data_IF_783259406645
#
_entry.id   IF_783259406645
#
_cell.length_a   1.000
_cell.length_b   1.000
_cell.length_c   1.000
_cell.angle_alpha   90.00
_cell.angle_beta   90.00
_cell.angle_gamma   90.00
#
_symmetry.space_group_name_H-M   'P 1'
#
loop_
_entity.id
_entity.type
_entity.pdbx_description
1 polymer ?
#
# COMPACT_ATOMS: atom_id res chain seq x y z
N UNK A 1 11.85 11.81 31.47
CA UNK A 1 11.78 11.04 31.73
C UNK A 1 11.62 9.97 30.74
N UNK A 2 12.85 8.58 31.08
CA UNK A 2 13.65 8.31 30.19
C UNK A 2 12.98 6.80 30.09
N UNK A 3 12.09 6.62 29.06
CA UNK A 3 11.46 5.52 28.33
C UNK A 3 12.85 4.32 27.97
N UNK A 4 12.98 3.86 29.45
CA UNK A 4 13.68 1.94 28.51
C UNK A 4 13.45 1.20 27.96
N UNK A 5 13.94 1.27 26.74
CA UNK A 5 14.16 0.27 25.40
C UNK A 5 14.45 -1.13 26.60
N UNK A 6 14.55 -2.20 25.98
CA UNK A 6 14.99 -3.20 26.39
C UNK A 6 15.80 -3.78 25.50
N UNK A 7 17.02 -4.59 26.37
CA UNK A 7 18.61 -4.55 25.48
C UNK A 7 18.21 -5.51 24.43
N UNK A 8 19.03 -4.69 23.47
CA UNK A 8 19.16 -5.56 22.50
C UNK A 8 20.12 -6.64 21.85
N UNK A 9 19.16 -8.32 21.83
CA UNK A 9 19.99 -9.27 21.31
C UNK A 9 20.78 -9.09 19.91
N UNK A 10 21.96 -8.22 20.20
CA UNK A 10 22.75 -8.31 18.44
C UNK A 10 22.61 -9.97 18.67
N UNK A 11 22.15 -10.98 17.59
CA UNK A 11 22.69 -12.14 16.90
C UNK A 11 22.95 -11.38 15.47
N UNK A 12 24.09 -11.99 15.47
CA UNK A 12 24.27 -12.01 13.53
C UNK A 12 23.28 -12.43 12.12
N UNK A 13 22.86 -11.04 11.69
CA UNK A 13 21.86 -11.22 10.50
C UNK A 13 22.68 -10.58 9.65
N UNK A 14 24.25 -10.22 9.50
CA UNK A 14 24.69 -9.38 8.81
C UNK A 14 25.63 -10.65 7.58
N UNK A 15 25.05 -11.62 7.35
CA UNK A 15 26.22 -12.53 6.50
C UNK A 15 24.84 -13.01 5.12
N UNK A 16 23.84 -12.08 4.79
CA UNK A 16 23.63 -12.45 3.09
C UNK A 16 22.45 -11.71 2.72
N UNK A 17 23.55 -10.51 2.69
CA UNK A 17 22.78 -9.73 2.00
C UNK A 17 23.16 -9.46 0.48
N UNK A 18 23.28 -10.88 -0.07
CA UNK A 18 23.92 -11.26 -1.67
C UNK A 18 22.72 -11.76 -2.87
N UNK A 19 21.52 -12.00 -1.76
CA UNK A 19 20.85 -13.25 -2.90
C UNK A 19 20.40 -12.43 -3.87
N UNK A 20 20.46 -12.75 -5.03
CA UNK A 20 19.68 -12.55 -6.37
C UNK A 20 18.12 -13.34 -5.47
N UNK A 21 17.01 -12.25 -6.71
CA UNK A 21 15.62 -12.25 -6.18
C UNK A 21 15.23 -13.90 -7.09
N UNK A 22 15.91 -15.12 -6.44
CA UNK A 22 15.47 -16.56 -6.96
C UNK A 22 13.90 -16.19 -6.85
N UNK A 23 13.16 -17.42 -7.62
CA UNK A 23 11.71 -17.72 -7.58
C UNK A 23 11.32 -18.37 -6.46
N UNK A 24 10.18 -17.13 -5.69
CA UNK A 24 9.81 -17.79 -4.32
C UNK A 24 9.43 -19.31 -4.41
N UNK A 25 9.89 -19.79 -3.28
CA UNK A 25 9.68 -21.48 -2.98
C UNK A 25 8.65 -21.14 -1.81
N UNK A 26 7.31 -21.26 -2.85
CA UNK A 26 5.36 -22.44 -2.27
C UNK A 26 6.00 -22.84 -0.65
N UNK A 27 5.82 -22.42 -0.21
CA UNK A 27 5.56 -23.20 1.41
C UNK A 27 4.22 -24.22 1.05
N UNK A 28 4.52 -25.40 1.37
CA UNK A 28 3.41 -26.13 1.14
C UNK A 28 2.69 -26.23 2.60
N UNK A 29 1.18 -26.14 2.31
CA UNK A 29 0.44 -25.99 3.77
C UNK A 29 -0.75 -25.28 3.83
N UNK A 30 -1.07 -24.35 2.64
CA UNK A 30 -2.50 -24.03 1.90
C UNK A 30 -2.45 -23.57 0.90
N UNK A 31 -2.41 -24.61 0.13
CA UNK A 31 -2.93 -24.41 -1.21
C UNK A 31 -4.49 -24.71 -1.47
N UNK A 32 -4.82 -23.39 -1.33
CA UNK A 32 -6.49 -22.58 -1.82
C UNK A 32 -6.45 -23.08 -3.67
N UNK A 33 -7.54 -23.34 -3.97
CA UNK A 33 -7.35 -23.83 -5.88
C UNK A 33 -7.62 -22.11 -5.89
N UNK A 34 -6.51 -22.05 -6.91
CA UNK A 34 -5.71 -21.06 -7.73
C UNK A 34 -7.39 -20.15 -8.02
N UNK A 35 -7.24 -18.95 -7.19
CA UNK A 35 -8.31 -18.11 -7.83
C UNK A 35 -8.05 -16.96 -8.92
N UNK A 36 -8.04 -17.76 -9.97
CA UNK A 36 -7.66 -16.80 -10.91
C UNK A 36 -8.19 -15.25 -11.22
N UNK A 37 -7.31 -14.26 -11.24
CA UNK A 37 -7.74 -12.62 -11.29
C UNK A 37 -8.82 -12.71 -12.28
N UNK A 38 -10.01 -12.07 -12.01
CA UNK A 38 -11.13 -11.85 -12.52
C UNK A 38 -11.31 -10.53 -13.12
N UNK A 39 -11.40 -10.10 -14.74
CA UNK A 39 -11.66 -9.03 -15.41
C UNK A 39 -13.28 -8.49 -14.87
N UNK A 40 -14.07 -9.42 -14.63
CA UNK A 40 -15.33 -8.70 -14.24
C UNK A 40 -16.14 -9.11 -12.98
N UNK A 41 -16.28 -8.10 -12.31
CA UNK A 41 -16.94 -8.53 -11.11
C UNK A 41 -18.08 -9.89 -10.95
N UNK A 42 -18.96 -9.81 -12.05
CA UNK A 42 -19.83 -10.90 -12.22
C UNK A 42 -19.04 -12.38 -11.87
N UNK A 43 -17.52 -12.71 -12.42
CA UNK A 43 -16.86 -13.53 -12.32
C UNK A 43 -16.14 -13.99 -11.02
N UNK A 44 -16.13 -12.83 -10.11
CA UNK A 44 -16.03 -13.11 -8.73
C UNK A 44 -16.64 -13.90 -8.04
N UNK A 45 -16.07 -14.85 -7.47
CA UNK A 45 -17.12 -15.92 -6.14
C UNK A 45 -17.81 -15.20 -5.12
N UNK A 46 -19.09 -15.89 -4.99
CA UNK A 46 -19.93 -15.28 -4.27
C UNK A 46 -20.04 -14.94 -2.82
N UNK A 47 -18.84 -15.82 -2.21
CA UNK A 47 -18.04 -15.73 -0.94
C UNK A 47 -17.81 -14.34 -1.15
N UNK A 48 -17.01 -14.27 -1.48
CA UNK A 48 -16.00 -13.01 -1.91
C UNK A 48 -16.72 -11.80 -2.64
N UNK A 49 -18.09 -11.80 -3.45
CA UNK A 49 -18.61 -10.44 -3.52
C UNK A 49 -19.59 -10.25 -1.91
N UNK A 50 -20.11 -10.94 -1.26
CA UNK A 50 -21.27 -10.99 -0.64
C UNK A 50 -19.76 -10.43 0.54
N UNK A 51 -18.80 -10.55 0.21
CA UNK A 51 -17.77 -9.88 1.63
C UNK A 51 -17.68 -8.47 1.26
N UNK A 52 -17.09 -8.20 0.36
CA UNK A 52 -17.36 -7.06 -0.54
C UNK A 52 -18.43 -6.03 -0.20
N UNK A 53 -19.68 -6.77 -0.17
CA UNK A 53 -20.98 -6.06 -0.48
C UNK A 53 -20.97 -5.71 1.12
N UNK A 54 -20.99 -6.60 2.15
CA UNK A 54 -21.01 -6.58 3.28
C UNK A 54 -20.30 -5.33 4.20
N UNK A 55 -19.26 -5.24 3.67
CA UNK A 55 -18.30 -4.03 3.89
C UNK A 55 -18.43 -2.92 3.33
N UNK A 56 -19.28 -2.66 2.87
CA UNK A 56 -20.30 -1.51 2.14
C UNK A 56 -19.48 -0.46 0.88
N UNK A 57 -18.79 -1.81 0.15
CA UNK A 57 -18.39 -1.14 -1.03
C UNK A 57 -19.50 -1.21 -2.33
N UNK A 58 -20.48 0.01 -1.90
CA UNK A 58 -21.70 -0.54 -2.92
C UNK A 58 -21.12 -0.40 -4.54
N UNK A 59 -21.70 -1.29 -5.26
CA UNK A 59 -22.00 -1.34 -6.26
C UNK A 59 -21.81 -0.21 -7.30
N UNK A 60 -22.53 1.34 -6.91
CA UNK A 60 -22.94 2.57 -7.39
C UNK A 60 -21.38 3.06 -7.27
N UNK A 61 -20.52 2.95 -5.94
CA UNK A 61 -19.03 3.34 -5.07
C UNK A 61 -18.01 2.52 -6.92
N UNK A 62 -18.01 1.16 -6.82
CA UNK A 62 -17.56 0.60 -7.87
C UNK A 62 -17.65 1.16 -9.45
N UNK A 63 -18.65 1.54 -9.89
CA UNK A 63 -19.45 2.23 -11.21
C UNK A 63 -18.48 3.66 -11.27
N UNK A 64 -18.39 4.08 -10.29
CA UNK A 64 -17.88 5.64 -10.02
C UNK A 64 -16.78 5.67 -10.34
N UNK A 65 -15.68 4.85 -9.58
CA UNK A 65 -14.09 5.02 -9.90
C UNK A 65 -13.99 4.63 -10.90
N UNK A 66 -12.31 5.48 -11.33
CA UNK A 66 -11.59 5.07 -12.30
C UNK A 66 -11.26 3.64 -12.66
N UNK A 67 -10.87 2.95 -11.29
CA UNK A 67 -10.25 1.50 -11.58
C UNK A 67 -10.36 1.06 -9.97
N UNK A 68 -10.59 -0.19 -9.91
CA UNK A 68 -10.39 -0.59 -8.52
C UNK A 68 -9.89 -1.96 -8.28
N UNK A 69 -9.28 -2.42 -7.76
CA UNK A 69 -8.57 -3.75 -7.26
C UNK A 69 -9.22 -4.10 -6.12
N UNK A 70 -9.24 -5.49 -5.96
CA UNK A 70 -9.71 -6.57 -4.57
C UNK A 70 -8.42 -7.32 -4.50
N UNK A 71 -7.77 -7.49 -3.51
CA UNK A 71 -7.19 -8.68 -2.99
C UNK A 71 -7.49 -9.25 -1.52
N UNK A 72 -7.76 -10.37 -1.47
CA UNK A 72 -8.33 -10.81 -0.76
C UNK A 72 -7.76 -11.87 0.11
N UNK A 73 -6.63 -12.04 1.35
CA UNK A 73 -5.42 -12.53 1.54
C UNK A 73 -4.52 -11.98 1.39
N UNK A 74 -3.80 -12.60 -0.14
CA UNK A 74 -2.50 -12.84 -0.26
C UNK A 74 -3.03 -12.56 -2.00
N UNK A 75 -3.97 -12.98 -2.20
CA UNK A 75 -4.05 -13.22 -3.70
C UNK A 75 -5.02 -11.74 -3.89
N UNK A 76 -4.79 -11.18 -5.49
CA UNK A 76 -5.75 -10.28 -6.16
C UNK A 76 -6.73 -11.20 -7.07
N UNK A 77 -8.03 -10.82 -6.24
CA UNK A 77 -9.29 -11.87 -6.92
C UNK A 77 -10.12 -10.92 -8.12
N UNK A 78 -9.64 -9.59 -8.18
CA UNK A 78 -10.47 -8.69 -9.25
C UNK A 78 -9.71 -7.54 -9.23
N UNK A 79 -9.38 -7.13 -10.49
CA UNK A 79 -9.13 -5.93 -11.14
C UNK A 79 -9.71 -5.37 -12.50
N UNK A 80 -9.73 -3.96 -12.29
CA UNK A 80 -10.61 -3.22 -13.67
C UNK A 80 -10.02 -1.75 -13.49
N UNK A 81 -9.77 -1.56 -14.51
CA UNK A 81 -9.94 0.31 -14.77
C UNK A 81 -10.39 0.41 -15.91
N UNK A 82 -11.17 1.73 -16.12
CA UNK A 82 -11.75 2.08 -17.29
C UNK A 82 -11.09 2.21 -18.48
N UNK A 83 -11.96 1.86 -19.52
CA UNK A 83 -11.01 2.13 -20.88
C UNK A 83 -10.77 3.34 -21.55
N UNK A 84 -11.41 4.42 -20.80
CA UNK A 84 -11.13 5.80 -20.98
C UNK A 84 -9.60 6.55 -20.53
N UNK A 85 -9.83 5.50 -19.35
CA UNK A 85 -8.62 5.76 -18.08
C UNK A 85 -6.91 5.19 -19.03
N UNK A 86 -7.47 3.97 -19.20
CA UNK A 86 -6.32 3.19 -19.71
C UNK A 86 -5.94 3.82 -21.16
N UNK A 87 -6.99 4.16 -21.86
CA UNK A 87 -6.86 4.92 -23.31
C UNK A 87 -5.55 6.26 -22.98
N UNK A 88 -5.74 6.70 -21.89
CA UNK A 88 -4.64 7.78 -21.85
C UNK A 88 -2.83 7.41 -21.08
N UNK A 89 -3.12 5.94 -21.34
CA UNK A 89 -1.90 5.13 -21.34
C UNK A 89 -1.44 5.06 -19.36
N UNK A 90 -2.57 5.27 -18.71
CA UNK A 90 -2.32 5.07 -17.43
C UNK A 90 -2.53 3.69 -17.26
N UNK A 91 -1.89 2.67 -16.01
CA UNK A 91 -1.57 1.64 -16.11
C UNK A 91 -2.04 1.26 -14.44
N UNK A 92 -2.99 0.21 -13.87
CA UNK A 92 -3.47 0.05 -13.15
C UNK A 92 -3.33 -1.57 -12.86
N UNK A 93 -2.53 -2.46 -12.47
CA UNK A 93 -2.79 -4.03 -12.58
C UNK A 93 -1.84 -4.64 -11.01
N UNK A 94 -2.10 -5.22 -10.55
CA UNK A 94 -1.47 -6.30 -9.90
C UNK A 94 0.36 -6.42 -10.25
N UNK A 95 1.09 -6.24 -8.69
CA UNK A 95 2.43 -6.46 -8.82
C UNK A 95 2.73 -7.77 -9.34
N UNK A 96 2.63 -8.95 -9.63
CA UNK A 96 2.91 -9.90 -9.78
C UNK A 96 2.77 -10.16 -11.29
N UNK A 97 1.41 -9.30 -12.41
CA UNK A 97 1.93 -8.98 -13.84
C UNK A 97 2.61 -7.96 -13.90
N UNK A 98 2.24 -7.06 -13.14
CA UNK A 98 3.28 -5.84 -13.96
C UNK A 98 5.17 -6.39 -13.89
N UNK A 99 5.50 -7.02 -12.78
CA UNK A 99 6.88 -7.80 -12.49
C UNK A 99 7.08 -8.86 -14.24
N UNK A 100 6.02 -9.02 -14.86
CA UNK A 100 6.66 -10.59 -15.64
C UNK A 100 5.57 -9.99 -17.04
N UNK A 101 5.29 -8.48 -16.71
CA UNK A 101 4.77 -7.91 -18.26
C UNK A 101 5.59 -7.02 -19.23
N UNK A 102 4.52 -6.10 -19.83
CA UNK A 102 5.71 -5.06 -20.38
C UNK A 102 6.34 -3.93 -19.36
N UNK A 103 5.93 -4.11 -18.07
CA UNK A 103 6.61 -2.84 -17.05
C UNK A 103 7.60 -3.30 -16.28
N UNK A 104 8.16 -4.50 -16.12
CA UNK A 104 8.93 -5.10 -15.40
C UNK A 104 10.16 -4.28 -15.16
N UNK A 105 10.99 -4.14 -16.08
CA UNK A 105 12.05 -2.94 -15.81
C UNK A 105 11.47 -2.04 -15.02
N UNK A 106 10.47 -0.81 -15.19
CA UNK A 106 9.77 -0.17 -14.53
C UNK A 106 9.62 -0.52 -13.33
N UNK A 107 9.19 -1.45 -12.47
CA UNK A 107 8.69 -1.76 -11.39
C UNK A 107 10.08 -2.45 -10.84
N UNK A 108 11.24 -3.07 -11.63
CA UNK A 108 12.42 -3.41 -11.36
C UNK A 108 13.39 -2.14 -10.63
N UNK A 109 13.12 -0.90 -11.55
CA UNK A 109 13.41 0.12 -11.29
C UNK A 109 12.96 0.80 -9.87
N UNK A 110 12.21 0.78 -8.83
CA UNK A 110 11.60 1.42 -8.30
C UNK A 110 11.33 0.48 -7.35
N UNK A 111 11.15 -0.90 -7.23
CA UNK A 111 10.48 -1.38 -5.83
C UNK A 111 11.73 -1.59 -5.37
N UNK A 112 11.41 -1.80 -3.85
CA UNK A 112 11.70 -1.28 -2.77
C UNK A 112 12.71 -0.73 -2.62
N UNK A 113 12.74 0.71 -3.66
CA UNK A 113 14.15 1.46 -3.50
C UNK A 113 13.85 2.88 -2.29
N UNK A 114 12.60 2.86 -1.82
CA UNK A 114 12.58 4.00 -0.97
C UNK A 114 12.28 3.20 0.09
N UNK A 115 11.92 2.20 0.06
CA UNK A 115 11.70 1.47 1.72
C UNK A 115 12.45 0.32 1.47
N UNK A 116 13.99 0.05 1.67
CA UNK A 116 15.04 -0.89 0.94
C UNK A 116 14.51 -2.23 2.59
N UNK A 117 15.13 -3.29 2.49
CA UNK A 117 15.28 -4.20 3.19
C UNK A 117 15.93 -4.20 4.71
N UNK A 118 17.16 -2.99 3.89
CA UNK A 118 17.78 -2.60 5.29
C UNK A 118 16.98 -1.74 6.59
N UNK A 119 16.22 -1.11 5.90
CA UNK A 119 15.65 0.27 7.02
C UNK A 119 14.89 -0.41 8.13
N UNK A 120 13.91 -1.10 8.00
CA UNK A 120 14.15 -2.00 9.55
C UNK A 120 13.35 -3.11 9.45
N UNK A 121 13.25 -4.33 10.57
CA UNK A 121 13.18 -5.41 10.89
C UNK A 121 11.69 -5.98 9.94
N UNK A 122 10.46 -5.13 10.01
CA UNK A 122 9.43 -5.25 9.03
C UNK A 122 9.44 -5.14 7.52
N UNK A 123 10.90 -4.13 7.02
CA UNK A 123 10.92 -4.10 5.76
C UNK A 123 11.32 -5.00 5.69
N UNK A 124 12.41 -5.58 6.12
CA UNK A 124 12.95 -6.93 5.91
C UNK A 124 12.23 -8.35 5.56
N UNK A 125 11.11 -8.58 6.53
CA UNK A 125 10.03 -9.12 6.67
C UNK A 125 9.54 -9.11 5.24
N UNK A 126 9.05 -8.15 4.83
CA UNK A 126 8.46 -7.61 3.77
C UNK A 126 9.02 -8.39 2.40
N UNK A 127 10.24 -7.54 2.58
CA UNK A 127 11.24 -8.14 1.35
C UNK A 127 11.28 -9.37 1.45
N UNK A 128 11.11 -10.37 1.96
CA UNK A 128 11.26 -11.79 2.43
C UNK A 128 10.11 -12.81 2.01
N UNK A 129 8.95 -11.92 1.85
CA UNK A 129 7.69 -12.95 2.36
C UNK A 129 6.26 -11.89 1.33
N UNK A 130 7.08 -10.44 0.47
CA UNK A 130 6.26 -9.77 -0.08
C UNK A 130 5.07 -10.86 -1.04
N UNK A 131 3.57 -10.61 -0.99
CA UNK A 131 2.67 -11.23 -2.30
C UNK A 131 1.72 -10.15 -2.29
N UNK A 132 1.19 -10.38 -3.33
CA UNK A 132 0.09 -9.22 -4.24
C UNK A 132 0.25 -7.86 -4.19
N UNK A 133 -0.82 -7.15 -3.83
CA UNK A 133 -0.45 -5.67 -4.09
C UNK A 133 -0.75 -5.08 -5.68
N UNK A 134 -0.41 -3.56 -5.31
CA UNK A 134 -0.90 -2.84 -6.58
C UNK A 134 0.32 -2.41 -7.20
N UNK A 135 -0.21 -2.07 -8.56
CA UNK A 135 0.95 -1.05 -9.30
C UNK A 135 0.48 -0.04 -10.47
N UNK A 136 0.69 1.18 -9.72
CA UNK A 136 0.19 2.11 -10.74
C UNK A 136 1.07 2.75 -11.11
N UNK A 137 0.65 3.37 -13.09
CA UNK A 137 1.90 4.47 -13.27
C UNK A 137 0.49 5.53 -14.45
N UNK A 138 0.75 6.46 -13.58
CA UNK A 138 0.20 7.83 -14.61
C UNK A 138 1.65 8.17 -15.80
N UNK A 139 1.05 8.46 -16.83
CA UNK A 139 2.08 9.57 -17.51
C UNK A 139 2.17 10.47 -18.08
N UNK A 140 2.90 11.35 -17.72
CA UNK A 140 3.64 12.79 -17.94
C UNK A 140 2.42 13.69 -18.42
N UNK A 141 2.07 14.85 -17.58
CA UNK A 141 0.55 15.34 -17.75
C UNK A 141 -0.63 14.61 -17.99
N UNK A 142 -1.09 13.74 -17.23
CA UNK A 142 -2.18 12.92 -17.34
C UNK A 142 -2.79 12.75 -16.11
N UNK A 143 -4.22 13.48 -15.94
CA UNK A 143 -4.97 13.97 -15.66
C UNK A 143 -6.09 12.62 -15.03
N UNK A 144 -5.89 11.70 -13.32
CA UNK A 144 -6.91 10.77 -13.30
C UNK A 144 -7.86 11.48 -12.36
N UNK A 145 -8.90 12.35 -13.19
CA UNK A 145 -10.09 12.74 -12.42
C UNK A 145 -10.74 11.89 -11.18
N UNK A 146 -11.19 11.05 -11.46
CA UNK A 146 -11.41 10.12 -10.75
C UNK A 146 -10.60 9.18 -10.07
N UNK A 147 -10.56 8.78 -8.91
CA UNK A 147 -10.05 8.28 -7.98
C UNK A 147 -9.42 6.38 -8.39
N UNK A 148 -8.97 6.12 -8.34
CA UNK A 148 -8.24 4.61 -8.29
C UNK A 148 -8.52 3.95 -7.30
N UNK A 149 -8.87 2.46 -6.95
CA UNK A 149 -9.00 2.29 -5.58
C UNK A 149 -8.39 0.88 -5.38
N UNK A 150 -7.90 0.61 -3.81
CA UNK A 150 -7.12 -0.83 -3.98
C UNK A 150 -8.05 -1.26 -2.69
N UNK A 151 -8.35 -2.82 -2.46
CA UNK A 151 -9.37 -2.76 -1.37
C UNK A 151 -8.82 -4.42 -0.51
N UNK A 152 -8.44 -3.97 0.17
CA UNK A 152 -7.34 -5.16 1.09
C UNK A 152 -8.35 -5.79 2.04
N UNK A 153 -8.33 -7.53 1.62
CA UNK A 153 -9.12 -7.97 3.02
C UNK A 153 -8.10 -9.27 3.34
N UNK A 154 -8.15 -9.25 4.72
CA UNK A 154 -7.10 -10.09 5.32
C UNK A 154 -7.96 -10.82 5.67
N UNK A 155 -8.48 -12.21 5.44
CA UNK A 155 -10.04 -13.17 6.36
C UNK A 155 -9.45 -14.40 6.40
N UNK A 156 -7.98 -15.00 6.53
CA UNK A 156 -7.43 -16.54 6.93
C UNK A 156 -6.95 -15.60 8.67
N UNK A 157 -7.80 -16.62 9.31
CA UNK A 157 -7.20 -16.17 10.97
C UNK A 157 -5.80 -16.85 11.10
N UNK A 158 -4.92 -16.17 11.81
CA UNK A 158 -3.55 -16.46 12.00
C UNK A 158 -2.87 -16.14 10.85
N UNK A 159 -3.46 -15.52 9.98
CA UNK A 159 -2.39 -15.25 8.65
C UNK A 159 -1.55 -13.92 8.67
N UNK A 160 -0.69 -13.86 7.75
CA UNK A 160 0.08 -12.37 7.67
C UNK A 160 -0.29 -12.16 6.23
N UNK A 161 -0.68 -10.61 5.83
CA UNK A 161 -0.61 -10.01 4.44
C UNK A 161 0.38 -8.79 4.50
N UNK A 162 1.13 -9.10 3.03
CA UNK A 162 2.38 -8.58 2.89
C UNK A 162 2.09 -8.17 2.05
N UNK A 163 1.16 -7.26 0.99
CA UNK A 163 1.06 -6.52 -0.31
C UNK A 163 2.05 -5.29 -0.50
N UNK A 164 2.53 -5.34 -1.79
CA UNK A 164 3.18 -3.97 -2.46
C UNK A 164 2.77 -3.60 -3.41
N UNK A 165 2.63 -2.15 -2.55
CA UNK A 165 1.78 -1.16 -3.63
C UNK A 165 3.07 -0.23 -4.00
N UNK A 166 3.21 0.05 -5.72
CA UNK A 166 4.02 0.80 -5.92
C UNK A 166 3.25 1.71 -6.73
N UNK A 167 3.21 2.85 -6.82
CA UNK A 167 2.56 4.16 -7.32
C UNK A 167 3.67 5.23 -8.19
N UNK A 168 3.44 5.29 -9.64
CA UNK A 168 4.52 6.17 -10.41
C UNK A 168 3.34 7.32 -10.55
N UNK A 169 3.78 8.58 -10.32
CA UNK A 169 3.13 9.59 -11.01
C UNK A 169 4.36 10.36 -11.71
N UNK A 170 3.99 10.41 -13.41
CA UNK A 170 5.00 11.36 -14.07
C UNK A 170 5.13 12.55 -13.78
N UNK A 171 5.34 13.51 -14.52
CA UNK A 171 5.56 14.58 -14.40
C UNK A 171 4.62 15.41 -14.91
N UNK A 172 4.34 16.61 -13.97
CA UNK A 172 3.08 17.49 -14.31
C UNK A 172 0.98 16.13 -14.19
N UNK A 173 1.86 15.43 -13.68
CA UNK A 173 -0.08 14.40 -13.83
C UNK A 173 -0.40 14.48 -12.51
N UNK A 174 -1.72 14.06 -12.38
CA UNK A 174 -2.38 14.07 -11.16
C UNK A 174 -2.71 12.69 -11.02
N UNK A 175 -3.06 12.75 -9.73
CA UNK A 175 -3.49 10.78 -9.48
C UNK A 175 -3.90 11.14 -7.67
N UNK A 176 -5.59 10.62 -7.72
CA UNK A 176 -6.24 10.57 -6.10
C UNK A 176 -6.36 9.19 -6.17
N UNK A 177 -5.24 8.52 -5.03
CA UNK A 177 -5.33 6.72 -4.93
C UNK A 177 -6.26 6.62 -3.88
N UNK A 178 -7.04 5.50 -3.30
CA UNK A 178 -7.72 5.43 -2.46
C UNK A 178 -7.42 3.82 -1.55
N UNK A 179 -6.86 3.52 -1.16
CA UNK A 179 -6.42 2.24 -0.12
C UNK A 179 -7.59 2.14 1.13
N UNK A 180 -8.35 0.70 0.89
CA UNK A 180 -9.00 0.52 1.63
C UNK A 180 -8.73 -0.78 2.28
N UNK A 181 -8.63 -1.22 3.57
CA UNK A 181 -8.18 -2.37 4.50
C UNK A 181 -9.37 -2.70 6.11
N UNK A 182 -9.35 -4.32 5.74
CA UNK A 182 -9.94 -4.50 6.68
C UNK A 182 -10.09 -6.26 7.29
N UNK A 183 -10.49 -6.64 8.16
CA UNK A 183 -10.16 -7.87 8.57
C UNK A 183 -11.62 -8.00 9.42
N UNK A 184 -11.93 -9.40 9.66
CA UNK A 184 -13.41 -9.57 10.28
C UNK A 184 -12.83 -9.92 11.83
N UNK A 185 -13.71 -10.01 12.89
CA UNK A 185 -12.83 -10.36 14.17
C UNK A 185 -12.86 -11.52 14.19
N UNK A 186 -11.77 -12.45 14.28
CA UNK A 186 -11.00 -13.39 14.87
C UNK A 186 -10.65 -13.74 16.30
N UNK A 187 -10.44 -14.54 17.13
CA UNK A 187 -9.93 -15.25 18.46
C UNK A 187 -8.70 -15.18 18.62
N UNK A 188 -7.88 -15.18 17.23
CA UNK A 188 -6.12 -15.12 17.13
C UNK A 188 -5.92 -13.68 16.62
N UNK A 189 -4.43 -13.41 16.58
CA UNK A 189 -3.75 -12.75 16.12
C UNK A 189 -3.50 -12.29 14.49
N UNK A 190 -3.85 -11.42 13.65
CA UNK A 190 -3.32 -11.42 12.69
C UNK A 190 -2.55 -10.64 12.71
N UNK A 191 -1.62 -10.26 11.34
CA UNK A 191 -0.87 -9.28 10.79
C UNK A 191 -0.79 -9.01 9.63
N UNK A 192 -0.95 -7.38 9.45
CA UNK A 192 -0.59 -6.82 8.19
C UNK A 192 0.81 -6.28 7.87
N UNK A 193 1.71 -6.05 7.76
CA UNK A 193 2.94 -5.61 7.00
C UNK A 193 2.85 -5.28 5.46
N UNK A 194 2.12 -4.78 5.19
CA UNK A 194 2.36 -3.83 3.61
C UNK A 194 3.47 -3.02 3.79
N UNK A 195 3.68 -2.69 2.40
CA UNK A 195 4.98 -1.67 1.83
C UNK A 195 3.76 -0.80 0.73
N UNK A 196 4.31 0.39 0.63
CA UNK A 196 3.43 1.39 -0.05
C UNK A 196 5.11 2.18 -0.65
N UNK A 197 5.12 2.46 -1.97
CA UNK A 197 6.28 3.51 -2.14
C UNK A 197 5.19 4.14 -3.34
N UNK A 198 5.45 5.45 -3.34
CA UNK A 198 5.25 6.41 -4.54
C UNK A 198 6.33 7.12 -4.85
N UNK A 199 6.52 7.31 -6.08
CA UNK A 199 7.29 8.51 -6.75
C UNK A 199 6.38 9.23 -7.65
N UNK A 200 6.38 10.18 -6.77
CA UNK A 200 5.78 12.07 -7.29
C UNK A 200 6.73 12.71 -7.94
N UNK A 201 6.53 12.56 -9.39
CA UNK A 201 7.16 13.45 -10.97
C UNK A 201 7.52 14.53 -10.33
N UNK A 202 8.15 15.62 -11.04
CA UNK A 202 8.01 17.64 -11.12
C UNK A 202 6.69 18.07 -11.32
N UNK A 203 6.26 18.73 -10.80
CA UNK A 203 4.96 19.27 -10.62
C UNK A 203 3.75 18.14 -10.70
N UNK A 204 4.03 17.26 -10.51
CA UNK A 204 2.75 15.56 -9.80
C UNK A 204 2.10 16.40 -8.86
N UNK A 205 0.69 16.02 -8.57
CA UNK A 205 0.18 15.61 -7.63
C UNK A 205 -0.14 14.32 -7.27
N UNK A 206 -0.46 13.78 -5.92
CA UNK A 206 -1.12 12.10 -5.84
C UNK A 206 -1.14 12.85 -4.28
N UNK A 207 -2.70 12.63 -4.14
CA UNK A 207 -3.40 12.17 -2.85
C UNK A 207 -3.75 10.95 -3.01
N UNK A 208 -3.00 10.41 -1.36
CA UNK A 208 -3.32 8.91 -1.25
C UNK A 208 -4.28 8.85 0.22
N UNK A 209 -5.09 8.36 -0.18
CA UNK A 209 -6.19 8.02 0.71
C UNK A 209 -6.57 7.11 1.34
N UNK A 210 -6.16 7.13 2.63
CA UNK A 210 -6.27 5.25 3.52
C UNK A 210 -7.42 5.23 4.67
N UNK A 211 -8.48 4.45 4.73
CA UNK A 211 -9.66 3.86 5.43
C UNK A 211 -8.98 2.80 5.82
N UNK A 212 -8.57 2.30 6.88
CA UNK A 212 -8.19 1.10 8.15
C UNK A 212 -9.37 0.80 9.15
N UNK A 213 -9.70 -0.36 8.59
CA UNK A 213 -10.79 -1.21 9.99
C UNK A 213 -10.87 -2.16 9.95
N UNK A 214 -9.40 -2.30 11.12
CA UNK A 214 -9.17 -3.72 11.54
C UNK A 214 -9.75 -4.01 12.21
N UNK A 215 -9.88 -5.73 13.23
CA UNK A 215 -9.79 -6.31 14.40
C UNK A 215 -9.19 -5.83 15.27
N UNK A 216 -9.73 -5.79 16.36
CA UNK A 216 -9.01 -5.84 17.83
C UNK A 216 -7.58 -6.86 17.57
N UNK A 217 -7.25 -7.58 17.04
CA UNK A 217 -6.97 -8.57 17.10
C UNK A 217 -5.79 -8.03 16.41
N UNK A 218 -5.75 -7.44 15.46
CA UNK A 218 -4.83 -6.97 14.15
C UNK A 218 -3.52 -6.61 14.64
N UNK A 219 -2.67 -6.59 14.55
CA UNK A 219 -1.39 -6.13 13.92
C UNK A 219 -0.85 -5.51 13.10
N UNK A 220 -0.99 -4.10 13.00
CA UNK A 220 -0.78 -2.72 11.68
C UNK A 220 0.41 -2.63 11.79
N UNK A 221 1.26 -2.64 10.81
CA UNK A 221 2.89 -2.72 10.91
C UNK A 221 3.11 -1.97 9.06
N UNK A 222 2.37 -0.88 9.10
CA UNK A 222 2.39 -0.93 7.74
C UNK A 222 4.04 0.58 7.11
N UNK A 223 4.34 0.22 6.47
CA UNK A 223 5.49 1.19 5.62
C UNK A 223 5.10 1.70 4.78
N UNK A 224 4.58 3.13 4.50
CA UNK A 224 4.46 3.97 3.20
C UNK A 224 5.38 5.32 3.09
N UNK A 225 6.20 5.13 1.85
CA UNK A 225 7.02 6.49 1.66
C UNK A 225 6.76 6.81 0.59
N UNK A 226 7.08 8.36 0.29
CA UNK A 226 7.15 8.90 -0.94
C UNK A 226 8.29 9.36 -1.33
N UNK A 227 8.20 9.98 -2.29
CA UNK A 227 9.38 10.85 -3.20
C UNK A 227 8.85 11.46 -3.98
N UNK A 228 8.96 13.12 -3.49
CA UNK A 228 8.46 14.28 -4.02
C UNK A 228 9.97 14.95 -4.71
N UNK A 229 9.67 15.13 -5.99
CA UNK A 229 10.12 15.66 -6.83
C UNK A 229 10.09 17.16 -7.19
N UNK A 230 10.53 17.94 -7.84
CA UNK A 230 10.46 19.49 -8.02
C UNK A 230 9.13 20.05 -7.67
N UNK A 231 8.73 20.91 -6.91
CA UNK A 231 7.18 21.23 -7.26
C UNK A 231 6.26 20.38 -6.99
N UNK A 232 6.39 18.88 -7.42
CA UNK A 232 5.51 17.71 -6.79
C UNK A 232 4.83 18.33 -5.38
N UNK A 233 3.88 17.79 -5.12
CA UNK A 233 2.92 17.52 -4.30
C UNK A 233 2.38 16.39 -3.88
N UNK A 234 2.78 15.94 -2.28
CA UNK A 234 1.98 14.57 -2.02
C UNK A 234 0.72 14.96 -1.04
N UNK A 235 -0.52 14.04 -0.97
CA UNK A 235 -1.18 14.49 0.39
C UNK A 235 -1.97 12.98 0.83
N UNK A 236 -1.50 12.97 2.11
CA UNK A 236 -1.61 11.57 2.81
C UNK A 236 -3.28 12.07 3.43
N UNK A 237 -4.29 11.41 3.49
CA UNK A 237 -5.13 11.23 3.76
C UNK A 237 -4.94 9.54 5.07
N UNK A 238 -5.31 10.03 6.20
CA UNK A 238 -5.52 8.58 6.55
C UNK A 238 -6.62 8.65 7.78
N UNK A 239 -7.25 7.68 7.67
CA UNK A 239 -8.56 7.16 8.62
C UNK A 239 -8.17 5.68 9.59
N UNK A 240 -7.26 5.55 10.86
CA UNK A 240 -7.32 4.59 11.27
C UNK A 240 -8.14 4.03 12.81
N UNK A 241 -9.14 2.83 12.03
CA UNK A 241 -9.89 2.43 13.54
C UNK A 241 -9.58 1.20 13.15
N UNK A 242 -9.91 0.69 14.92
CA UNK A 242 -9.12 -1.01 14.94
C UNK A 242 -7.82 -1.27 15.55
N UNK A 243 -7.32 -2.37 15.14
CA UNK A 243 -6.07 -2.91 15.26
C UNK A 243 -6.03 -3.17 16.94
N UNK A 244 -5.18 -4.41 17.63
CA UNK A 244 -4.61 -4.56 18.81
C UNK A 244 -3.71 -3.32 19.14
N UNK A 245 -2.29 -3.26 17.89
CA UNK A 245 -1.13 -2.69 17.44
C UNK A 245 -1.22 -2.15 16.45
N UNK A 246 -1.14 -0.58 16.42
CA UNK A 246 -0.40 0.04 14.79
C UNK A 246 0.49 0.94 14.78
N UNK A 247 0.95 0.65 13.72
CA UNK A 247 2.37 1.70 14.10
C UNK A 247 2.48 2.52 12.76
N UNK A 248 2.35 3.37 12.06
CA UNK A 248 1.60 4.33 10.64
C UNK A 248 2.17 5.58 11.06
N UNK A 249 3.16 5.28 10.12
CA UNK A 249 4.43 6.89 10.03
C UNK A 249 4.65 7.02 8.14
N UNK A 250 3.62 7.29 7.56
CA UNK A 250 4.10 7.40 6.09
C UNK A 250 4.62 9.01 5.78
N UNK A 251 5.96 8.69 5.37
CA UNK A 251 6.95 9.49 5.13
C UNK A 251 7.10 9.96 4.02
N UNK A 252 7.31 10.94 3.66
CA UNK A 252 7.56 11.70 2.63
C UNK A 252 8.94 12.17 2.88
N UNK A 253 10.05 12.19 1.60
CA UNK A 253 10.94 12.48 0.97
C UNK A 253 10.78 13.67 -0.14
N UNK A 254 10.90 14.89 0.31
CA UNK A 254 10.54 15.85 -0.43
C UNK A 254 12.52 16.63 -1.28
N UNK A 255 12.79 15.85 -1.94
CA UNK A 255 13.71 15.93 -2.88
C UNK A 255 13.90 17.03 -3.54
N UNK A 256 12.80 17.65 -4.25
CA UNK A 256 12.83 18.72 -5.25
C UNK A 256 12.59 19.79 -4.29
N UNK A 257 13.19 20.99 -5.43
CA UNK A 257 13.05 22.34 -5.28
C UNK A 257 11.52 22.78 -5.24
N UNK A 258 11.06 23.23 -4.17
CA UNK A 258 9.58 23.65 -3.46
C UNK A 258 8.59 22.80 -3.45
N UNK A 259 9.21 20.97 -3.28
CA UNK A 259 8.13 19.89 -3.18
C UNK A 259 7.21 20.18 -2.14
N UNK A 260 6.43 19.70 -2.18
CA UNK A 260 5.13 19.76 -0.64
C UNK A 260 4.64 19.06 -0.40
N UNK A 261 4.27 18.66 1.08
CA UNK A 261 3.88 17.69 1.43
C UNK A 261 2.61 17.97 2.41
N UNK A 262 0.88 17.35 2.51
CA UNK A 262 0.20 17.53 3.18
C UNK A 262 -0.13 16.43 3.99
N UNK A 263 -0.33 16.04 5.16
CA UNK A 263 -1.11 15.08 6.32
C UNK A 263 -2.07 15.41 7.22
N UNK A 264 -3.43 15.04 6.68
CA UNK A 264 -4.68 14.64 7.29
C UNK A 264 -4.75 13.63 8.08
N UNK A 265 -4.90 13.41 9.42
CA UNK A 265 -4.66 12.03 9.81
C UNK A 265 -5.72 11.68 11.28
N UNK A 266 -6.87 10.69 10.93
CA UNK A 266 -7.81 10.81 12.24
C UNK A 266 -7.45 8.95 12.45
N UNK A 267 -7.06 9.25 14.09
CA UNK A 267 -7.47 8.42 14.59
C UNK A 267 -8.09 7.84 16.11
N UNK A 268 -8.50 6.95 15.90
CA UNK A 268 -9.41 6.60 17.27
C UNK A 268 -8.84 4.77 17.79
N UNK A 269 -8.69 5.37 19.29
CA UNK A 269 -8.02 4.04 20.04
C UNK A 269 -9.41 3.95 20.83
N UNK A 270 -9.77 2.27 21.10
CA UNK A 270 -10.36 2.04 22.38
C UNK A 270 -9.99 1.64 23.38
N UNK A 271 -10.48 1.04 24.20
CA UNK A 271 -9.49 0.06 25.33
C UNK A 271 -8.64 -0.69 24.97
N UNK A 272 -7.55 -1.21 25.77
CA UNK A 272 -6.55 -2.68 24.78
C UNK A 272 -5.95 -2.33 22.96
N UNK A 273 -6.31 -1.05 23.17
CA UNK A 273 -4.98 -0.90 21.66
C UNK A 273 -4.10 0.25 21.88
N UNK A 274 -2.96 -0.42 21.05
CA UNK A 274 -2.18 0.46 21.39
C UNK A 274 -1.74 1.27 19.64
N UNK A 275 -2.57 2.01 19.38
CA UNK A 275 -2.10 3.30 18.28
C UNK A 275 -1.07 4.32 18.21
N UNK A 276 0.20 3.76 17.89
CA UNK A 276 1.56 5.19 17.14
C UNK A 276 0.77 5.60 16.23
N UNK A 277 0.44 6.46 15.61
CA UNK A 277 0.25 7.47 14.48
C UNK A 277 0.96 8.30 14.11
N UNK A 278 1.01 8.89 12.67
CA UNK A 278 1.07 10.08 12.99
C UNK A 278 2.44 10.13 11.17
N UNK A 279 3.30 11.26 11.46
CA UNK A 279 3.71 11.57 9.51
C UNK A 279 5.07 11.96 10.09
N UNK A 280 6.15 11.57 9.08
CA UNK A 280 7.56 11.89 8.94
C UNK A 280 7.85 12.80 7.74
N UNK A 281 8.74 13.65 8.04
CA UNK A 281 8.70 14.37 6.50
C UNK A 281 10.32 14.20 5.89
N UNK A 282 11.03 14.40 5.40
CA UNK A 282 12.62 14.98 5.23
C UNK A 282 12.59 15.67 4.29
N UNK A 283 13.01 17.17 4.53
CA UNK A 283 13.53 18.36 3.60
C UNK A 283 14.41 18.46 3.11
N UNK A 284 14.97 17.59 1.77
CA UNK A 284 16.33 17.47 1.10
C UNK A 284 16.57 18.35 -0.01
N UNK A 285 15.54 19.31 -0.28
CA UNK A 285 16.21 19.96 -1.10
C UNK A 285 15.06 21.90 -0.53
N UNK A 286 15.85 23.19 -1.15
CA UNK A 286 15.30 24.43 -0.62
C UNK A 286 13.56 24.36 -0.93
N UNK A 287 13.15 25.58 -0.05
CA UNK A 287 11.79 25.97 -0.52
C UNK A 287 10.83 24.98 -0.56
N UNK A 288 10.73 23.60 0.37
CA UNK A 288 10.08 22.84 0.73
C UNK A 288 9.38 22.92 1.91
N UNK A 289 7.85 22.55 1.85
CA UNK A 289 6.84 22.86 2.86
C UNK A 289 6.02 21.62 3.24
N UNK A 290 5.66 21.65 4.23
CA UNK A 290 5.35 20.45 4.95
C UNK A 290 3.82 21.13 5.92
N UNK A 291 2.70 20.33 6.33
CA UNK A 291 1.72 20.86 6.98
C UNK A 291 1.11 19.35 7.78
N UNK A 292 1.13 19.29 9.11
CA UNK A 292 0.45 17.66 9.24
C UNK A 292 -0.45 18.28 10.76
N UNK A 293 -2.07 17.66 9.94
CA UNK A 293 -3.20 17.89 10.81
C UNK A 293 -3.40 16.72 11.27
#
# INVERSE_FOLDING_TARGET
MDAHLPPESTGNLQQDAGAELGPLHRRPGHVRPNTEMRGKWSEVPDDIKNTFERLGIPQAERASLAGVGAQYDSEVVYHNVKAEVAAQGVVYTDMESALTGPYAEMVRKHFMKLVPPTDHKFAALHGAVWSGGSFVYVPAGVHVEIPLQSYFRLNAPGAGQFEHTLIIVDKGAYLHFIEGCSAPKYNVANLHAGCVEIFVGEGARVRYSTIENWSKNMYNLNTKRAKVEKGGTIEWVSGSFGSHTSCLYPMSILQGEGARMEFTGITFAGAGQDLDTGAKVVHAAPHTTSHIS
#
